data_IF_367704036840
#
_entry.id   IF_367704036840
#
_cell.length_a   1.000
_cell.length_b   1.000
_cell.length_c   1.000
_cell.angle_alpha   90.00
_cell.angle_beta   90.00
_cell.angle_gamma   90.00
#
_symmetry.space_group_name_H-M   'P 1'
#
loop_
_entity.id
_entity.type
_entity.pdbx_description
1 polymer ?
#
# COMPACT_ATOMS: atom_id res chain seq x y z
N UNK A 1 -6.14 27.94 1.53
CA UNK A 1 -6.70 26.86 1.79
C UNK A 1 -7.29 26.91 0.53
N UNK A 2 -7.18 25.62 -0.37
CA UNK A 2 -7.71 25.57 -1.68
C UNK A 2 -8.83 25.17 -1.16
N UNK A 3 -10.13 25.49 -1.68
CA UNK A 3 -11.78 25.27 -1.77
C UNK A 3 -11.72 23.79 -2.67
N UNK A 4 -11.95 22.81 -1.68
CA UNK A 4 -11.77 21.38 -1.99
C UNK A 4 -13.83 21.19 -2.97
N UNK A 5 -13.81 21.08 -4.77
CA UNK A 5 -14.67 21.07 -5.11
C UNK A 5 -15.84 20.10 -4.31
N UNK A 6 -17.11 20.70 -4.30
CA UNK A 6 -18.26 20.16 -3.13
C UNK A 6 -18.53 18.87 -3.09
N UNK A 7 -18.43 18.32 -4.55
CA UNK A 7 -17.84 16.41 -5.20
C UNK A 7 -17.17 15.70 -3.96
N UNK A 8 -16.09 16.71 -3.50
CA UNK A 8 -15.24 15.96 -2.41
C UNK A 8 -15.60 16.21 -0.87
N UNK A 9 -16.35 17.25 -0.55
CA UNK A 9 -16.89 17.54 0.80
C UNK A 9 -16.79 15.55 1.40
N UNK A 10 -16.62 15.49 2.65
CA UNK A 10 -16.60 14.21 3.40
C UNK A 10 -15.77 13.30 2.78
N UNK A 11 -15.12 13.09 1.79
CA UNK A 11 -14.66 11.89 1.09
C UNK A 11 -13.10 11.92 2.02
N UNK A 12 -12.48 12.44 2.49
CA UNK A 12 -11.56 11.86 3.32
C UNK A 12 -11.56 11.61 4.53
N UNK A 13 -12.60 11.93 5.40
CA UNK A 13 -13.54 10.82 6.49
C UNK A 13 -13.81 9.66 6.35
N UNK A 14 -14.50 9.47 5.60
CA UNK A 14 -15.22 8.25 4.53
C UNK A 14 -14.02 7.23 4.22
N UNK A 15 -12.83 7.95 3.60
CA UNK A 15 -11.82 6.81 3.23
C UNK A 15 -10.71 6.48 4.20
N UNK A 16 -10.73 7.63 5.37
CA UNK A 16 -10.08 6.93 7.02
C UNK A 16 -11.02 5.72 7.45
N UNK A 17 -12.45 6.04 7.47
CA UNK A 17 -13.35 4.92 7.83
C UNK A 17 -13.30 3.42 7.23
N UNK A 18 -13.01 3.57 6.15
CA UNK A 18 -12.66 2.50 4.96
C UNK A 18 -11.43 2.12 5.49
N UNK A 19 -10.49 2.79 5.42
CA UNK A 19 -9.32 2.16 5.62
C UNK A 19 -9.15 1.33 7.22
N UNK A 20 -9.51 2.16 8.09
CA UNK A 20 -9.81 1.56 9.31
C UNK A 20 -10.67 0.41 9.96
N UNK A 21 -12.04 -0.05 8.38
CA UNK A 21 -12.95 -0.90 8.62
C UNK A 21 -11.88 -1.92 7.68
N UNK A 22 -11.30 -1.88 6.84
CA UNK A 22 -10.02 -2.68 6.34
C UNK A 22 -9.12 -3.22 7.22
N UNK A 23 -8.34 -2.59 8.06
CA UNK A 23 -7.50 -2.87 8.79
C UNK A 23 -8.05 -3.29 10.13
N UNK A 24 -8.76 -2.74 11.02
CA UNK A 24 -9.50 -3.26 12.36
C UNK A 24 -10.89 -3.93 11.62
N UNK A 25 -11.13 -5.57 12.12
CA UNK A 25 -11.96 -6.20 11.69
C UNK A 25 -13.58 -5.79 12.54
N UNK A 26 -14.51 -4.76 12.01
CA UNK A 26 -15.59 -5.28 12.60
C UNK A 26 -16.51 -6.37 12.11
N UNK A 27 -15.47 -6.99 10.96
CA UNK A 27 -16.32 -7.52 10.15
C UNK A 27 -15.65 -9.63 10.18
N UNK A 28 -14.58 -9.77 11.22
CA UNK A 28 -13.75 -10.96 11.85
C UNK A 28 -12.63 -11.46 10.87
N UNK A 29 -12.00 -10.42 10.17
CA UNK A 29 -10.49 -10.87 9.91
C UNK A 29 -9.44 -10.04 10.42
N UNK A 30 -8.81 -10.00 11.35
CA UNK A 30 -8.02 -9.42 12.25
C UNK A 30 -6.72 -9.38 11.03
N UNK A 31 -6.18 -8.75 10.57
CA UNK A 31 -4.89 -8.13 10.25
C UNK A 31 -3.97 -7.20 11.26
N UNK A 32 -4.03 -7.98 12.23
CA UNK A 32 -3.58 -7.51 13.36
C UNK A 32 -2.66 -8.46 14.26
N UNK A 33 -1.28 -8.01 14.26
CA UNK A 33 -1.09 -6.23 14.29
C UNK A 33 -1.26 -5.96 12.63
N UNK A 34 -0.99 -4.38 12.74
CA UNK A 34 -0.39 -3.64 11.18
C UNK A 34 0.49 -3.87 10.55
N UNK A 35 0.81 -4.22 9.27
CA UNK A 35 2.01 -4.14 8.69
C UNK A 35 2.93 -3.13 9.23
N UNK A 36 4.08 -3.00 9.60
CA UNK A 36 4.89 -2.06 9.86
C UNK A 36 6.21 -2.01 9.01
N UNK A 37 6.67 -2.93 8.15
CA UNK A 37 6.83 -2.94 7.09
C UNK A 37 6.57 -3.48 5.50
N UNK A 38 7.15 -2.41 4.71
CA UNK A 38 6.41 -2.25 3.19
C UNK A 38 6.12 -4.51 2.78
N UNK A 39 5.09 -4.46 2.09
CA UNK A 39 5.42 -5.73 1.86
C UNK A 39 6.40 -6.21 0.69
N UNK A 40 6.77 -7.06 0.31
CA UNK A 40 7.96 -7.10 -0.66
C UNK A 40 7.35 -8.59 -1.25
N UNK A 41 7.39 -9.03 -2.80
CA UNK A 41 7.25 -9.93 -3.48
C UNK A 41 7.72 -11.59 -2.60
N UNK A 42 8.62 -11.87 -2.31
CA UNK A 42 9.66 -12.43 -2.34
C UNK A 42 8.78 -13.46 -0.90
N UNK A 43 8.42 -12.05 0.34
CA UNK A 43 7.54 -12.80 1.50
C UNK A 43 6.30 -12.78 1.38
N UNK A 44 5.37 -12.29 0.62
CA UNK A 44 4.31 -12.93 0.24
C UNK A 44 3.58 -13.46 -0.45
N UNK A 45 5.08 -13.83 -1.86
CA UNK A 45 3.86 -14.05 -3.23
C UNK A 45 5.06 -15.32 -3.59
N UNK A 46 5.77 -16.24 -2.54
CA UNK A 46 7.22 -16.64 -3.29
C UNK A 46 6.84 -17.49 -4.26
N UNK A 47 5.74 -17.52 -4.52
CA UNK A 47 5.26 -18.61 -5.71
C UNK A 47 5.84 -17.49 -7.34
N UNK A 48 5.46 -16.56 -7.40
CA UNK A 48 5.52 -15.19 -8.23
C UNK A 48 7.05 -15.13 -8.15
N UNK A 49 7.92 -14.86 -7.18
CA UNK A 49 9.13 -14.91 -7.28
C UNK A 49 10.04 -15.95 -7.88
N UNK A 50 9.66 -17.27 -7.59
CA UNK A 50 10.44 -18.69 -8.25
C UNK A 50 9.71 -18.77 -9.39
N UNK A 51 8.68 -18.06 -9.93
CA UNK A 51 8.88 -18.34 -11.80
C UNK A 51 9.27 -17.09 -12.12
N UNK A 52 9.19 -15.93 -11.77
CA UNK A 52 10.01 -14.65 -12.50
C UNK A 52 10.43 -14.04 -11.31
N UNK A 53 11.77 -13.73 -10.92
CA UNK A 53 12.47 -13.19 -9.88
C UNK A 53 12.83 -11.67 -10.42
N UNK A 54 12.69 -11.73 -11.44
CA UNK A 54 13.18 -10.40 -12.46
C UNK A 54 12.14 -9.28 -12.31
N UNK A 55 10.78 -9.88 -12.47
CA UNK A 55 9.46 -9.54 -12.05
C UNK A 55 9.03 -8.80 -10.46
N UNK A 56 9.83 -9.99 -9.96
CA UNK A 56 9.56 -9.89 -8.40
C UNK A 56 10.31 -8.11 -7.85
N UNK A 57 11.34 -8.32 -8.23
CA UNK A 57 12.17 -7.05 -7.95
C UNK A 57 11.93 -6.12 -8.50
N UNK A 58 11.59 -5.82 -9.64
CA UNK A 58 10.67 -4.53 -10.74
C UNK A 58 9.48 -4.14 -9.43
N UNK A 59 8.54 -5.26 -9.21
CA UNK A 59 7.15 -4.83 -8.27
C UNK A 59 7.65 -3.91 -7.33
N UNK A 60 8.82 -4.55 -5.94
CA UNK A 60 9.04 -4.19 -5.31
C UNK A 60 9.92 -2.53 -5.39
N UNK A 61 10.58 -2.60 -6.65
CA UNK A 61 11.36 -1.43 -6.66
C UNK A 61 10.33 0.06 -7.40
N UNK A 62 9.39 -0.55 -8.08
CA UNK A 62 8.15 0.62 -7.92
C UNK A 62 7.27 0.62 -6.78
N UNK A 63 7.04 -0.72 -5.85
CA UNK A 63 6.62 -0.02 -4.50
C UNK A 63 7.13 0.90 -3.32
N UNK A 64 8.98 0.89 -3.36
CA UNK A 64 9.59 1.46 -2.96
C UNK A 64 9.54 2.74 -3.60
N UNK A 65 9.22 3.22 -4.87
CA UNK A 65 9.31 4.44 -5.53
C UNK A 65 8.10 5.14 -5.33
N UNK A 66 7.26 4.47 -5.48
CA UNK A 66 5.58 4.91 -4.69
C UNK A 66 5.80 5.58 -3.39
N UNK A 67 6.31 4.61 -2.61
CA UNK A 67 6.60 5.20 -0.98
C UNK A 67 7.22 6.57 -0.97
N UNK A 68 8.37 6.24 -1.35
CA UNK A 68 9.36 7.55 -1.36
C UNK A 68 8.79 8.83 -1.86
N UNK A 69 8.08 8.70 -3.04
CA UNK A 69 7.17 9.88 -3.67
C UNK A 69 6.47 10.44 -2.72
N UNK A 70 5.55 9.41 -2.34
CA UNK A 70 4.72 10.11 -1.15
C UNK A 70 4.80 10.72 -0.06
N UNK A 71 6.21 10.54 0.39
CA UNK A 71 6.34 10.86 1.90
C UNK A 71 7.20 11.77 0.98
N UNK A 72 8.11 12.66 0.05
CA UNK A 72 8.15 13.68 -0.12
C UNK A 72 7.01 14.75 -0.80
N UNK A 73 5.70 13.98 -0.95
CA UNK A 73 4.47 14.94 -1.21
C UNK A 73 3.65 15.56 0.14
N UNK A 74 3.79 14.66 0.85
CA UNK A 74 3.15 14.56 2.31
C UNK A 74 3.68 14.93 3.34
N UNK A 75 5.08 15.33 2.99
CA UNK A 75 6.43 15.93 4.04
C UNK A 75 5.72 17.40 4.67
N UNK A 76 5.33 18.13 5.48
CA UNK A 76 4.96 19.81 5.54
C UNK A 76 6.46 20.31 5.58
N UNK A 77 6.26 21.76 4.93
CA UNK A 77 7.28 22.49 5.18
C UNK A 77 8.35 22.04 3.96
N UNK A 78 8.46 21.28 3.21
CA UNK A 78 9.45 20.63 2.44
C UNK A 78 9.56 21.26 1.60
N UNK A 79 11.23 22.08 1.51
CA UNK A 79 11.65 22.99 0.42
C UNK A 79 12.03 22.33 -0.79
N UNK A 80 12.46 22.76 -1.96
CA UNK A 80 12.56 21.85 -2.94
C UNK A 80 12.01 20.73 -3.55
N UNK A 81 10.39 20.75 -3.51
CA UNK A 81 9.81 19.22 -3.35
C UNK A 81 10.39 18.61 -5.21
N UNK A 82 10.26 19.59 -6.12
CA UNK A 82 9.76 18.94 -7.51
C UNK A 82 11.82 18.67 -7.36
N UNK A 83 12.91 19.52 -7.10
CA UNK A 83 14.36 18.40 -7.51
C UNK A 83 14.68 17.26 -6.26
N UNK A 84 13.68 17.06 -5.51
CA UNK A 84 13.10 15.80 -4.92
C UNK A 84 12.65 14.90 -5.69
N UNK A 85 11.53 14.86 -6.28
CA UNK A 85 10.93 14.07 -6.43
C UNK A 85 12.04 13.62 -7.93
N UNK A 86 12.32 14.68 -8.97
CA UNK A 86 12.87 14.25 -10.30
C UNK A 86 14.22 13.30 -9.24
N UNK A 87 15.03 13.58 -7.99
CA UNK A 87 15.92 12.97 -7.85
C UNK A 87 15.65 11.28 -7.52
N UNK A 88 14.55 11.34 -6.52
CA UNK A 88 13.76 10.06 -6.60
C UNK A 88 13.85 9.32 -7.92
N UNK A 89 13.36 9.75 -8.86
CA UNK A 89 12.46 9.40 -9.89
C UNK A 89 13.87 8.68 -10.89
N UNK A 90 15.06 10.01 -11.02
CA UNK A 90 16.58 9.45 -11.30
C UNK A 90 17.08 8.75 -10.58
N UNK A 91 17.01 8.20 -9.14
CA UNK A 91 17.67 7.32 -8.40
C UNK A 91 17.15 5.49 -8.60
N UNK A 92 15.25 5.67 -8.72
CA UNK A 92 15.17 4.15 -9.19
C UNK A 92 14.84 3.97 -10.79
N UNK A 93 16.07 4.39 -11.56
CA UNK A 93 15.50 4.55 -12.82
C UNK A 93 16.61 4.17 -13.48
N UNK A 94 17.91 4.66 -13.01
CA UNK A 94 19.33 4.39 -13.42
C UNK A 94 19.31 2.92 -13.53
N UNK A 95 20.09 2.10 -14.57
CA UNK A 95 20.80 1.13 -14.45
C UNK A 95 21.90 0.61 -14.47
N UNK A 96 23.13 1.41 -13.55
CA UNK A 96 24.31 1.50 -13.50
C UNK A 96 24.51 1.58 -11.81
N UNK A 97 24.04 2.09 -11.41
CA UNK A 97 23.91 2.28 -9.95
C UNK A 97 22.89 1.69 -9.10
N UNK A 98 23.32 1.41 -7.90
CA UNK A 98 22.61 0.47 -6.73
C UNK A 98 21.69 -0.49 -7.32
N UNK A 99 22.42 -1.55 -8.27
CA UNK A 99 22.45 -2.55 -8.65
C UNK A 99 22.62 -3.52 -7.24
N UNK A 100 21.66 -4.52 -7.05
CA UNK A 100 21.74 -5.67 -5.80
C UNK A 100 21.90 -6.58 -6.53
N UNK A 101 22.62 -7.46 -5.91
CA UNK A 101 22.80 -9.07 -5.99
C UNK A 101 21.15 -9.60 -5.83
N UNK A 102 20.61 -10.60 -6.48
CA UNK A 102 19.63 -11.31 -6.17
C UNK A 102 20.04 -11.67 -4.55
N UNK A 103 20.63 -12.51 -3.93
CA UNK A 103 20.58 -13.14 -2.75
C UNK A 103 21.15 -11.76 -1.36
N UNK A 104 21.12 -10.45 -2.08
CA UNK A 104 21.40 -9.59 -1.29
C UNK A 104 19.72 -8.86 -1.11
N UNK A 105 19.00 -8.62 -2.34
CA UNK A 105 17.89 -8.35 -2.20
C UNK A 105 16.59 -9.47 -1.65
N UNK A 106 16.89 -10.49 -1.87
CA UNK A 106 15.81 -11.77 -1.59
C UNK A 106 16.34 -11.82 0.42
N UNK A 107 17.28 -11.49 0.82
CA UNK A 107 17.73 -11.20 2.33
C UNK A 107 16.97 -10.01 2.79
N UNK A 108 17.14 -8.87 2.06
CA UNK A 108 16.66 -7.64 2.33
C UNK A 108 14.93 -7.99 2.49
N UNK A 109 14.49 -8.25 1.60
CA UNK A 109 13.03 -8.73 1.20
C UNK A 109 12.54 -9.68 2.41
N UNK A 110 13.47 -10.74 2.78
CA UNK A 110 12.62 -11.67 3.82
C UNK A 110 13.39 -11.49 5.13
N UNK A 111 13.76 -10.07 5.58
CA UNK A 111 14.23 -9.91 6.96
C UNK A 111 13.42 -9.58 7.91
N UNK A 112 12.00 -8.65 7.15
CA UNK A 112 10.85 -8.38 8.11
C UNK A 112 10.32 -9.81 8.81
N UNK A 113 10.12 -10.46 7.49
CA UNK A 113 9.15 -11.49 7.53
C UNK A 113 7.62 -11.59 7.28
N UNK A 114 6.85 -12.02 6.68
CA UNK A 114 5.34 -12.40 5.89
C UNK A 114 4.44 -11.71 6.53
N UNK A 115 4.84 -11.50 8.43
CA UNK A 115 3.57 -11.24 9.54
C UNK A 115 3.54 -9.60 9.16
N UNK A 116 5.03 -9.45 9.43
CA UNK A 116 5.34 -8.28 9.92
C UNK A 116 4.95 -6.82 8.72
N UNK A 117 4.75 -8.03 7.36
CA UNK A 117 4.22 -7.02 5.81
C UNK A 117 2.69 -7.34 5.82
N UNK A 118 2.24 -7.43 6.74
CA UNK A 118 0.75 -7.91 6.66
C UNK A 118 0.13 -9.83 6.47
N UNK A 119 0.40 -10.62 6.24
CA UNK A 119 0.87 -11.93 6.18
C UNK A 119 0.67 -12.30 4.92
N UNK A 120 0.08 -13.64 5.06
CA UNK A 120 0.09 -14.27 3.41
C UNK A 120 -1.18 -13.55 2.68
N UNK A 121 -0.91 -13.52 1.41
CA UNK A 121 -2.48 -13.29 0.43
C UNK A 121 -3.49 -13.87 1.20
N UNK A 122 -4.60 -13.74 1.38
CA UNK A 122 -5.67 -14.33 1.98
C UNK A 122 -6.42 -14.92 0.40
N UNK A 123 -6.36 -14.28 -0.28
CA UNK A 123 -7.67 -14.33 -1.59
C UNK A 123 -7.11 -15.65 -2.45
N UNK A 124 -7.48 -16.77 -3.08
CA UNK A 124 -7.40 -17.34 -4.11
C UNK A 124 -7.88 -16.06 -5.39
N UNK A 125 -6.37 -16.39 -6.18
CA UNK A 125 -7.10 -15.27 -7.33
C UNK A 125 -8.03 -15.56 -8.44
N UNK A 126 -9.01 -16.36 -8.36
CA UNK A 126 -9.52 -16.87 -9.09
C UNK A 126 -10.73 -15.92 -9.00
N UNK A 127 -10.73 -14.83 -8.15
CA UNK A 127 -11.63 -13.59 -8.61
C UNK A 127 -11.20 -12.47 -8.63
N UNK A 128 -11.92 -11.38 -8.91
CA UNK A 128 -11.43 -9.91 -8.97
C UNK A 128 -12.07 -9.30 -7.50
N UNK A 129 -11.16 -9.22 -6.73
CA UNK A 129 -11.56 -8.73 -5.19
C UNK A 129 -11.39 -7.33 -4.87
N UNK A 130 -10.52 -6.88 -6.42
CA UNK A 130 -10.78 -5.34 -6.16
C UNK A 130 -12.27 -5.09 -6.75
N UNK A 131 -12.55 -4.25 -5.87
CA UNK A 131 -14.27 -3.68 -5.22
C UNK A 131 -15.07 -4.45 -5.54
N UNK A 132 -15.70 -5.61 -4.79
CA UNK A 132 -16.95 -5.18 -4.14
C UNK A 132 -17.62 -4.60 -4.10
N UNK A 133 -18.58 -3.70 -4.50
CA UNK A 133 -19.22 -2.52 -4.36
C UNK A 133 -20.53 -2.73 -3.32
N UNK A 134 -20.47 -2.07 -2.17
CA UNK A 134 -21.22 -2.38 -0.98
C UNK A 134 -22.66 -2.93 -1.65
N UNK A 135 -23.30 -2.67 -2.73
CA UNK A 135 -24.09 -3.51 -2.88
C UNK A 135 -24.03 -4.81 -3.60
N UNK A 136 -23.11 -5.36 -4.25
CA UNK A 136 -22.28 -6.63 -4.16
C UNK A 136 -22.52 -7.18 -3.24
N UNK A 137 -22.00 -6.80 -1.60
CA UNK A 137 -21.78 -7.30 -0.55
C UNK A 137 -22.79 -7.26 0.64
N UNK A 138 -24.09 -7.11 -0.21
CA UNK A 138 -25.53 -6.41 0.65
C UNK A 138 -25.33 -6.42 2.05
N UNK A 139 -24.51 -5.11 2.11
CA UNK A 139 -23.98 -4.60 3.62
C UNK A 139 -24.98 -3.45 3.68
N UNK A 140 -26.44 -3.36 3.98
CA UNK A 140 -27.34 -2.07 4.30
C UNK A 140 -26.08 -1.40 5.18
N UNK A 141 -25.99 -0.58 4.99
CA UNK A 141 -25.79 1.00 5.54
C UNK A 141 -26.84 0.81 7.34
N UNK A 142 -26.01 0.57 7.83
CA UNK A 142 -26.61 1.16 9.31
C UNK A 142 -26.20 2.83 9.05
N UNK A 143 -27.31 3.60 8.49
CA UNK A 143 -27.35 5.50 9.08
C UNK A 143 -26.31 5.44 10.65
N UNK A 144 -25.61 6.09 10.76
CA UNK A 144 -25.32 6.47 12.07
C UNK A 144 -26.41 7.93 12.20
N UNK A 145 -26.90 7.56 13.16
CA UNK A 145 -28.55 8.70 13.32
C UNK A 145 -27.56 9.45 13.84
N UNK A 146 -27.14 10.63 12.73
CA UNK A 146 -27.27 12.06 14.29
C UNK A 146 -26.10 12.47 15.26
N UNK A 147 -25.10 13.08 15.20
CA UNK A 147 -24.86 13.95 16.33
C UNK A 147 -25.89 14.62 17.11
N UNK A 148 -25.47 16.01 17.54
CA UNK A 148 -25.22 15.64 19.03
C UNK A 148 -26.01 15.50 20.58
N UNK A 149 -25.55 15.27 21.47
CA UNK A 149 -26.42 15.46 22.30
C UNK A 149 -25.65 16.20 23.69
#
# INVERSE_FOLDING_TARGET
VGQLDPQFAGKVPVTIERYWSKVGSDTGMTMFPVPVDMPSVPAIAPSLYSEAPQAAVIIDNLNMLDAAVADIIAYPNLENRDELLEAAADEFTKDDSNVSDEMTYLLSALRGGIFNQGGPAIGDLGRSERNRSREAMDMIHTMIMSGPQ
#
